data_IF_908529928415
#
_entry.id   IF_908529928415
#
_cell.length_a   1.000
_cell.length_b   1.000
_cell.length_c   1.000
_cell.angle_alpha   90.00
_cell.angle_beta   90.00
_cell.angle_gamma   90.00
#
_symmetry.space_group_name_H-M   'P 1'
#
loop_
_entity.id
_entity.type
_entity.pdbx_description
1 polymer ?
#
# COMPACT_ATOMS: atom_id res chain seq x y z
N UNK A 1 4.66 -6.27 -29.05
CA UNK A 1 5.31 -6.70 -27.16
C UNK A 1 5.21 -5.28 -26.64
N UNK A 2 4.01 -5.56 -25.69
CA UNK A 2 4.12 -4.22 -24.67
C UNK A 2 4.53 -4.85 -23.54
N UNK A 3 4.83 -3.92 -22.68
CA UNK A 3 5.51 -4.36 -21.15
C UNK A 3 4.18 -4.26 -20.56
N UNK A 4 3.93 -5.47 -19.76
CA UNK A 4 2.70 -5.56 -18.85
C UNK A 4 2.81 -4.42 -18.03
N UNK A 5 1.19 -3.76 -18.08
CA UNK A 5 0.89 -2.56 -17.84
C UNK A 5 0.74 -2.38 -16.03
N UNK A 6 1.59 -1.50 -15.34
CA UNK A 6 1.54 -1.64 -13.85
C UNK A 6 0.22 -1.04 -13.54
N UNK A 7 -0.91 -1.48 -13.61
CA UNK A 7 -2.11 -1.08 -12.82
C UNK A 7 -2.26 -0.25 -11.82
N UNK A 8 -1.97 0.79 -11.82
CA UNK A 8 -1.68 1.89 -10.36
C UNK A 8 -2.75 1.57 -9.92
N UNK A 9 -2.89 0.77 -8.34
CA UNK A 9 -4.15 0.79 -7.56
C UNK A 9 -4.92 2.28 -7.56
N UNK A 10 -6.02 2.38 -7.92
CA UNK A 10 -6.63 3.80 -7.92
C UNK A 10 -7.03 4.46 -7.20
N UNK A 11 -5.88 5.80 -7.14
CA UNK A 11 -6.30 6.46 -5.77
C UNK A 11 -7.52 7.86 -6.36
N UNK A 12 -7.67 8.16 -5.05
CA UNK A 12 -8.49 9.39 -5.31
C UNK A 12 -8.20 10.04 -6.37
N UNK A 13 -8.97 10.84 -7.34
CA UNK A 13 -8.62 11.96 -8.12
C UNK A 13 -7.78 13.14 -7.80
N UNK A 14 -7.71 13.48 -6.74
CA UNK A 14 -7.21 14.65 -6.01
C UNK A 14 -5.75 13.97 -5.31
N UNK A 15 -5.23 12.72 -5.60
CA UNK A 15 -3.82 12.69 -5.67
C UNK A 15 -3.42 11.26 -6.66
N UNK A 16 -2.18 11.85 -6.99
CA UNK A 16 -1.99 11.18 -8.16
C UNK A 16 -1.10 9.75 -7.92
N UNK A 17 -1.03 9.14 -9.26
CA UNK A 17 -0.56 7.72 -9.32
C UNK A 17 0.41 7.71 -8.13
N UNK A 18 0.20 6.61 -7.19
CA UNK A 18 1.03 6.64 -6.15
C UNK A 18 2.11 5.49 -6.78
N UNK A 19 3.18 6.37 -7.52
CA UNK A 19 4.40 5.35 -7.58
C UNK A 19 5.12 4.96 -6.73
N UNK A 20 5.33 3.42 -6.90
CA UNK A 20 6.28 2.41 -5.85
C UNK A 20 7.14 2.75 -5.14
N UNK A 21 7.63 2.33 -4.25
CA UNK A 21 8.48 2.52 -2.82
C UNK A 21 8.16 1.86 -1.95
N UNK A 22 9.03 0.70 -1.11
CA UNK A 22 8.79 0.12 -0.11
C UNK A 22 7.93 -1.02 -0.10
N UNK A 23 6.67 -0.59 -0.41
CA UNK A 23 5.21 -0.91 -0.51
C UNK A 23 5.38 -2.31 -1.27
N UNK A 24 6.38 -2.63 -2.41
CA UNK A 24 6.00 -4.02 -3.11
C UNK A 24 6.82 -5.32 -2.20
N UNK A 25 7.38 -5.13 -1.54
CA UNK A 25 8.08 -6.18 -0.42
C UNK A 25 6.74 -6.27 0.85
N UNK A 26 6.07 -5.64 1.28
CA UNK A 26 5.59 -5.67 2.65
C UNK A 26 3.94 -5.88 2.02
N UNK A 27 3.59 -5.26 0.52
CA UNK A 27 1.90 -5.05 0.35
C UNK A 27 1.55 -5.47 -1.14
N UNK A 28 1.24 -6.49 -1.38
CA UNK A 28 0.24 -6.19 -2.47
C UNK A 28 -1.34 -5.73 -2.56
N UNK A 29 -1.75 -4.91 -3.68
CA UNK A 29 -2.80 -4.39 -3.56
C UNK A 29 -4.28 -5.37 -3.42
N UNK A 30 -4.88 -4.86 -2.57
CA UNK A 30 -6.00 -5.64 -1.76
C UNK A 30 -7.12 -5.01 -1.85
N UNK A 31 -8.58 -5.95 -1.92
CA UNK A 31 -9.73 -5.57 -1.93
C UNK A 31 -10.04 -4.71 -1.05
N UNK A 32 -9.74 -4.72 0.03
CA UNK A 32 -10.05 -3.85 1.73
C UNK A 32 -9.23 -2.87 1.27
N UNK A 33 -8.13 -2.60 0.58
CA UNK A 33 -7.58 -1.37 0.38
C UNK A 33 -8.39 -0.09 0.09
N UNK A 34 -9.27 -0.45 -0.71
CA UNK A 34 -10.59 0.42 -1.50
C UNK A 34 -9.55 1.25 -2.76
N UNK A 35 -8.52 1.17 -2.54
CA UNK A 35 -7.89 1.79 -3.82
C UNK A 35 -6.76 3.06 -3.32
N UNK A 36 -6.71 2.83 -2.22
CA UNK A 36 -5.78 4.12 -1.40
C UNK A 36 -4.84 2.98 -0.03
N UNK A 37 -3.63 3.10 -0.40
CA UNK A 37 -2.70 2.63 0.67
C UNK A 37 -1.31 3.96 1.09
N UNK A 38 -1.77 4.29 2.20
CA UNK A 38 -0.80 5.62 2.39
C UNK A 38 0.01 5.46 3.63
N UNK A 39 0.69 6.33 3.82
CA UNK A 39 1.33 6.45 5.24
C UNK A 39 1.73 5.57 6.33
N UNK A 40 2.69 4.78 5.01
CA UNK A 40 3.68 3.60 5.79
C UNK A 40 4.64 3.68 6.60
N UNK A 41 4.36 2.99 7.67
CA UNK A 41 5.85 3.17 8.71
C UNK A 41 6.16 1.52 8.73
N UNK A 42 7.88 1.89 9.16
CA UNK A 42 8.09 0.11 9.02
C UNK A 42 8.93 -0.30 10.26
N UNK A 43 8.88 -1.61 10.44
CA UNK A 43 9.52 -2.09 12.29
C UNK A 43 9.82 -3.71 11.76
N UNK A 44 10.12 -3.91 12.36
CA UNK A 44 11.02 -5.33 12.74
C UNK A 44 10.63 -5.83 13.96
N UNK A 45 10.13 -6.74 14.39
CA UNK A 45 9.99 -8.02 15.40
C UNK A 45 10.67 -9.12 15.27
N UNK A 46 11.89 -9.31 16.48
CA UNK A 46 12.04 -10.73 16.35
C UNK A 46 12.26 -11.12 15.00
N UNK A 47 13.11 -10.31 13.89
CA UNK A 47 13.17 -11.03 12.54
C UNK A 47 12.39 -10.57 11.71
N UNK A 48 11.55 -10.59 12.33
CA UNK A 48 9.70 -10.31 10.94
C UNK A 48 9.48 -8.62 10.54
N UNK A 49 10.03 -8.48 9.55
CA UNK A 49 9.57 -7.33 8.90
C UNK A 49 8.07 -6.87 8.86
N UNK A 50 7.74 -5.82 9.56
CA UNK A 50 6.14 -5.54 9.60
C UNK A 50 5.72 -3.79 8.57
N UNK A 51 5.18 -3.63 7.98
CA UNK A 51 4.53 -2.46 7.79
C UNK A 51 3.12 -1.74 8.03
N UNK A 52 2.78 -0.88 8.91
CA UNK A 52 1.57 -0.28 9.14
C UNK A 52 1.23 1.05 8.12
N UNK A 53 0.19 0.86 7.85
CA UNK A 53 -0.31 2.06 6.75
C UNK A 53 -1.69 2.18 7.01
N UNK A 54 -2.37 3.06 6.28
CA UNK A 54 -3.56 3.61 6.02
C UNK A 54 -4.39 2.94 4.51
N UNK A 55 -5.46 2.69 4.95
CA UNK A 55 -6.23 1.44 3.96
C UNK A 55 -7.40 2.66 3.97
N UNK A 56 -7.98 2.75 2.24
CA UNK A 56 -9.35 3.50 2.33
C UNK A 56 -9.30 5.22 2.27
N UNK A 57 -10.15 5.98 1.91
CA UNK A 57 -10.10 7.21 1.90
C UNK A 57 -9.77 8.13 2.64
N UNK A 58 -9.17 9.14 2.69
CA UNK A 58 -8.57 10.49 3.71
C UNK A 58 -9.24 10.77 4.52
N UNK A 59 -9.41 10.95 6.11
CA UNK A 59 -9.81 11.09 7.26
C UNK A 59 -11.19 9.85 7.60
N UNK A 60 -11.25 8.57 6.65
CA UNK A 60 -11.95 7.61 6.97
C UNK A 60 -10.87 6.56 6.92
N UNK A 61 -9.55 6.38 6.93
CA UNK A 61 -8.95 5.21 6.71
C UNK A 61 -8.96 4.52 8.22
N UNK A 62 -8.38 3.25 7.66
CA UNK A 62 -7.90 2.07 8.73
C UNK A 62 -6.82 2.24 8.65
N UNK A 63 -6.07 1.96 10.06
CA UNK A 63 -4.51 0.99 10.11
C UNK A 63 -5.21 -0.23 10.07
N UNK A 64 -4.37 -0.24 9.17
CA UNK A 64 -3.98 -1.92 9.02
C UNK A 64 -2.30 -2.45 8.97
N UNK A 65 -1.93 -3.59 9.06
CA UNK A 65 -0.57 -4.50 9.12
C UNK A 65 -0.73 -4.92 7.94
N UNK A 66 0.81 -5.29 7.29
CA UNK A 66 1.08 -6.25 6.41
C UNK A 66 2.45 -6.57 7.11
N UNK A 67 2.83 -7.87 6.84
CA UNK A 67 4.40 -8.51 7.11
C UNK A 67 4.77 -9.18 5.67
N UNK A 68 6.26 -8.91 5.58
CA UNK A 68 7.28 -9.68 5.01
C UNK A 68 7.22 -10.99 4.88
N UNK A 69 6.97 -11.34 3.40
CA UNK A 69 7.00 -12.74 3.30
C UNK A 69 8.10 -13.80 2.74
#
# INVERSE_FOLDING_TARGET
>A
MGAPREVAAGGDPAEGPQVGGALGVFHSPIASDNGRVAAPSFGNQDGVDYMFYEAGQRLKARICIARAV
#
